data_IF_081664849791
#
_entry.id   IF_081664849791
#
_cell.length_a   1.000
_cell.length_b   1.000
_cell.length_c   1.000
_cell.angle_alpha   90.00
_cell.angle_beta   90.00
_cell.angle_gamma   90.00
#
_symmetry.space_group_name_H-M   'P 1'
#
loop_
_entity.id
_entity.type
_entity.pdbx_description
1 polymer ?
#
# COMPACT_ATOMS: atom_id res chain seq x y z
N UNK A 1 -10.88 -18.83 -11.94
CA UNK A 1 -10.93 -18.38 -12.84
C UNK A 1 -9.87 -17.25 -12.96
N UNK A 2 -9.62 -16.62 -13.79
CA UNK A 2 -8.04 -15.81 -13.38
C UNK A 2 -8.70 -14.46 -13.82
N UNK A 3 -8.18 -13.58 -13.50
CA UNK A 3 -7.95 -11.82 -14.48
C UNK A 3 -6.81 -11.53 -14.94
N UNK A 4 -6.51 -10.84 -16.56
CA UNK A 4 -5.33 -10.65 -16.68
C UNK A 4 -5.54 -9.65 -17.52
N UNK A 5 -4.55 -8.27 -17.02
CA UNK A 5 -4.53 -6.90 -16.84
C UNK A 5 -3.36 -6.81 -17.94
N UNK A 6 -3.90 -5.86 -19.06
CA UNK A 6 -1.89 -5.89 -19.65
C UNK A 6 -2.91 -4.88 -21.10
N UNK A 7 -1.86 -3.63 -21.43
CA UNK A 7 -2.19 -2.62 -22.04
C UNK A 7 -1.80 -2.97 -23.86
N UNK A 8 -0.78 -4.13 -23.84
CA UNK A 8 -0.88 -4.84 -25.08
C UNK A 8 -1.27 -6.34 -25.27
N UNK A 9 -1.91 -6.91 -26.27
CA UNK A 9 -2.36 -8.00 -26.33
C UNK A 9 -1.19 -8.79 -26.41
N UNK A 10 -0.47 -8.38 -27.09
CA UNK A 10 1.19 -9.71 -27.49
C UNK A 10 2.00 -9.84 -26.07
N UNK A 11 1.66 -8.92 -25.05
CA UNK A 11 2.58 -8.99 -24.02
C UNK A 11 1.79 -10.06 -23.22
N UNK A 12 0.37 -10.42 -23.21
CA UNK A 12 -0.38 -11.28 -22.99
C UNK A 12 -0.24 -12.55 -23.55
N UNK A 13 -0.62 -13.07 -24.62
CA UNK A 13 -0.32 -13.95 -25.43
C UNK A 13 0.09 -14.64 -24.99
N UNK A 14 1.25 -14.61 -24.96
CA UNK A 14 1.95 -16.25 -24.35
C UNK A 14 1.34 -16.58 -23.02
N UNK A 15 1.37 -15.93 -21.71
CA UNK A 15 0.59 -15.82 -20.70
C UNK A 15 -0.33 -16.59 -20.91
N UNK A 16 -1.61 -16.04 -21.63
CA UNK A 16 -2.81 -16.51 -22.02
C UNK A 16 -2.91 -18.24 -22.33
N UNK A 17 -1.98 -18.62 -23.40
CA UNK A 17 -1.33 -19.50 -23.91
C UNK A 17 -0.93 -20.28 -22.85
N UNK A 18 -0.19 -20.35 -21.82
CA UNK A 18 0.17 -21.07 -20.68
C UNK A 18 -0.99 -21.44 -19.85
N UNK A 19 -1.40 -20.28 -19.65
CA UNK A 19 -3.03 -20.49 -18.42
C UNK A 19 -3.75 -20.97 -19.04
N UNK A 20 -4.61 -20.84 -20.43
CA UNK A 20 -5.56 -21.28 -21.10
C UNK A 20 -6.22 -22.95 -20.82
N UNK A 21 -4.75 -23.61 -20.58
CA UNK A 21 -5.02 -24.64 -20.99
C UNK A 21 -5.49 -25.65 -18.98
N UNK A 22 -5.23 -24.68 -18.33
CA UNK A 22 -5.74 -24.98 -16.92
C UNK A 22 -6.70 -24.03 -16.08
N UNK A 23 -6.74 -22.67 -16.75
CA UNK A 23 -7.53 -21.98 -15.82
C UNK A 23 -8.61 -21.29 -17.12
N UNK A 24 -10.10 -20.90 -15.99
CA UNK A 24 -10.27 -19.81 -17.37
C UNK A 24 -10.25 -18.34 -17.38
N UNK A 25 -9.75 -17.79 -18.57
CA UNK A 25 -8.85 -16.65 -18.43
C UNK A 25 -9.52 -15.99 -19.03
N UNK A 26 -9.63 -14.21 -18.28
CA UNK A 26 -10.60 -13.45 -18.65
C UNK A 26 -9.50 -12.24 -19.03
N UNK A 27 -8.98 -11.75 -19.82
CA UNK A 27 -8.33 -10.44 -20.06
C UNK A 27 -9.12 -9.24 -20.54
N UNK A 28 -8.64 -8.08 -19.41
CA UNK A 28 -8.56 -6.65 -19.61
C UNK A 28 -7.12 -6.00 -20.06
N UNK A 29 -7.69 -4.63 -20.84
CA UNK A 29 -7.06 -4.02 -21.44
C UNK A 29 -6.29 -3.15 -20.98
N UNK A 30 -7.04 -2.64 -19.64
CA UNK A 30 -6.86 -1.52 -18.36
C UNK A 30 -7.51 -2.36 -16.52
N UNK A 31 -7.05 -1.18 -15.98
CA UNK A 31 -7.62 -1.56 -14.34
C UNK A 31 -9.16 -1.52 -14.49
N UNK A 32 -9.85 -0.34 -14.54
CA UNK A 32 -11.07 0.03 -14.68
C UNK A 32 -12.35 -1.17 -14.78
N UNK A 33 -11.81 -1.64 -16.36
CA UNK A 33 -12.73 -2.80 -17.31
C UNK A 33 -12.30 -3.75 -16.24
N UNK A 34 -11.56 -4.38 -15.40
CA UNK A 34 -11.53 -4.88 -14.63
C UNK A 34 -11.80 -5.38 -13.63
N UNK A 35 -11.93 -3.67 -12.62
CA UNK A 35 -13.00 -3.37 -11.47
C UNK A 35 -14.33 -3.87 -11.77
N UNK A 36 -14.63 -3.21 -13.01
CA UNK A 36 -16.01 -3.35 -13.11
C UNK A 36 -16.58 -4.91 -13.39
N UNK A 37 -15.96 -5.60 -14.27
CA UNK A 37 -16.01 -7.15 -13.80
C UNK A 37 -16.00 -7.62 -12.56
N UNK A 38 -15.08 -6.78 -11.48
CA UNK A 38 -15.07 -7.55 -10.24
C UNK A 38 -16.45 -7.46 -9.39
N UNK A 39 -17.08 -6.23 -9.67
CA UNK A 39 -18.52 -6.28 -9.02
C UNK A 39 -18.98 -7.15 -9.68
N UNK A 40 -19.41 -7.85 -10.50
CA UNK A 40 -20.17 -9.24 -11.22
C UNK A 40 -19.50 -10.41 -10.83
N UNK A 41 -18.48 -11.06 -10.79
CA UNK A 41 -17.75 -11.81 -10.73
C UNK A 41 -16.03 -11.90 -10.15
N UNK A 42 -15.83 -12.32 -8.40
CA UNK A 42 -14.53 -12.20 -8.40
C UNK A 42 -13.41 -13.80 -8.80
N UNK A 43 -12.44 -13.44 -9.16
CA UNK A 43 -11.60 -13.92 -9.56
C UNK A 43 -10.48 -14.91 -8.54
N UNK A 44 -9.99 -16.03 -8.76
CA UNK A 44 -9.00 -16.70 -7.78
C UNK A 44 -8.18 -15.72 -7.76
N UNK A 45 -7.51 -15.36 -8.71
CA UNK A 45 -6.31 -14.29 -8.72
C UNK A 45 -6.59 -13.50 -9.89
N UNK A 46 -5.87 -12.06 -10.00
CA UNK A 46 -5.30 -10.88 -10.98
C UNK A 46 -3.93 -10.87 -11.10
N UNK A 47 -4.06 -11.64 -12.24
CA UNK A 47 -2.37 -11.14 -12.76
C UNK A 47 -2.27 -9.89 -13.96
N UNK A 48 -1.47 -8.93 -12.79
CA UNK A 48 -1.47 -7.43 -13.90
C UNK A 48 -0.33 -7.16 -14.02
N UNK A 49 -0.26 -6.75 -15.39
CA UNK A 49 1.12 -5.91 -15.91
C UNK A 49 1.66 -5.25 -15.69
N UNK A 50 2.55 -4.67 -15.13
CA UNK A 50 3.04 -3.77 -14.45
C UNK A 50 2.76 -2.22 -15.03
N UNK A 51 2.74 -2.24 -16.42
CA UNK A 51 2.81 -0.70 -17.51
C UNK A 51 1.28 -0.48 -17.08
N UNK A 52 0.37 -1.59 -16.69
CA UNK A 52 -0.89 -1.31 -16.39
C UNK A 52 -0.66 -0.53 -14.31
N UNK A 53 0.00 -0.76 -13.52
CA UNK A 53 0.12 0.03 -11.85
C UNK A 53 0.00 1.30 -12.21
N UNK A 54 -0.85 2.18 -12.62
CA UNK A 54 -1.24 3.74 -12.40
C UNK A 54 -1.50 4.13 -11.15
N UNK A 55 -1.74 5.17 -10.29
CA UNK A 55 -2.60 5.52 -9.63
C UNK A 55 -3.76 5.20 -9.18
N UNK A 56 -4.33 4.63 -10.28
CA UNK A 56 -5.57 3.86 -10.07
C UNK A 56 -5.69 2.34 -9.38
N UNK A 57 -4.06 1.65 -9.71
CA UNK A 57 -4.39 0.51 -9.26
C UNK A 57 -3.88 0.24 -8.16
N UNK A 58 -4.06 1.12 -7.60
CA UNK A 58 -4.47 0.83 -5.80
C UNK A 58 -5.42 0.59 -5.73
N UNK A 59 -6.58 0.67 -6.16
CA UNK A 59 -7.64 0.69 -5.92
C UNK A 59 -8.20 -0.84 -5.84
N UNK A 60 -7.06 -1.84 -7.15
CA UNK A 60 -6.85 -3.65 -7.12
C UNK A 60 -6.94 -4.00 -5.95
N UNK A 61 -6.20 -3.25 -4.98
CA UNK A 61 -5.51 -3.54 -3.62
C UNK A 61 -6.33 -2.98 -2.60
N UNK A 62 -7.17 -2.09 -2.74
CA UNK A 62 -8.28 -1.64 -1.69
C UNK A 62 -9.57 -2.38 -1.49
N UNK A 63 -9.58 -3.16 -2.37
CA UNK A 63 -10.88 -3.97 -2.44
C UNK A 63 -11.12 -4.84 -1.45
N UNK A 64 -10.79 -5.08 0.07
CA UNK A 64 -10.85 -5.23 1.35
C UNK A 64 -12.02 -4.70 2.15
N UNK A 65 -13.28 -5.51 1.30
CA UNK A 65 -14.63 -5.50 2.48
C UNK A 65 -13.90 -6.52 3.75
N UNK A 66 -14.01 -5.93 4.51
CA UNK A 66 -14.01 -7.13 5.99
C UNK A 66 -14.54 -8.21 6.32
N UNK A 67 -15.15 -8.64 5.11
CA UNK A 67 -16.05 -9.69 4.97
C UNK A 67 -15.83 -10.35 3.55
N UNK A 68 -14.95 -11.37 3.85
CA UNK A 68 -14.93 -12.42 2.22
C UNK A 68 -13.31 -12.34 1.88
N UNK A 69 -12.93 -13.10 1.37
CA UNK A 69 -11.55 -13.58 0.56
C UNK A 69 -10.97 -12.30 -0.14
N UNK A 70 -9.64 -11.68 0.05
CA UNK A 70 -9.40 -10.80 -0.35
C UNK A 70 -8.70 -11.32 -1.88
N UNK A 71 -9.10 -11.07 -3.13
CA UNK A 71 -8.62 -11.01 -4.42
C UNK A 71 -6.89 -10.95 -3.96
N UNK A 72 -6.29 -12.02 -4.63
CA UNK A 72 -4.62 -12.05 -5.10
C UNK A 72 -4.35 -11.54 -5.48
N UNK A 73 -3.34 -10.30 -5.79
CA UNK A 73 -2.97 -9.56 -7.47
C UNK A 73 -1.17 -10.14 -6.95
N UNK A 74 -1.27 -10.96 -8.67
CA UNK A 74 0.65 -10.69 -8.71
C UNK A 74 0.51 -10.13 -9.91
N UNK A 75 1.83 -9.16 -9.27
CA UNK A 75 2.17 -8.71 -11.07
C UNK A 75 3.96 -8.97 -11.85
N UNK A 76 3.56 -8.61 -12.65
CA UNK A 76 4.46 -8.95 -13.50
C UNK A 76 5.51 -7.80 -14.24
N UNK A 77 6.13 -8.49 -15.48
CA UNK A 77 6.99 -7.54 -15.91
C UNK A 77 8.65 -7.77 -15.98
N UNK A 78 9.07 -7.03 -16.54
CA UNK A 78 10.58 -6.92 -16.80
C UNK A 78 11.29 -6.79 -15.48
N UNK A 79 12.88 -7.47 -14.83
CA UNK A 79 13.55 -7.27 -14.07
C UNK A 79 13.54 -6.06 -13.05
N UNK A 80 12.87 -5.94 -11.94
CA UNK A 80 13.01 -5.11 -11.15
C UNK A 80 14.40 -4.88 -9.83
N UNK A 81 14.66 -3.74 -9.45
CA UNK A 81 15.09 -3.78 -7.95
C UNK A 81 14.26 -4.04 -6.90
N UNK A 82 15.23 -4.61 -6.12
CA UNK A 82 14.73 -4.46 -4.98
C UNK A 82 13.81 -3.96 -4.08
N UNK A 83 13.89 -2.85 -4.20
CA UNK A 83 13.55 -1.61 -3.76
C UNK A 83 12.12 -1.78 -4.49
N UNK A 84 11.91 -1.42 -5.59
CA UNK A 84 10.33 -1.48 -6.51
C UNK A 84 9.41 -2.88 -6.03
N UNK A 85 10.31 -3.80 -6.08
CA UNK A 85 9.57 -5.22 -5.77
C UNK A 85 8.95 -4.88 -4.46
N UNK A 86 9.33 -4.56 -3.52
CA UNK A 86 9.40 -4.32 -2.08
C UNK A 86 8.09 -3.30 -2.03
N UNK A 87 7.74 -2.16 -3.19
CA UNK A 87 6.94 -1.42 -2.87
C UNK A 87 6.00 -1.68 -3.67
N UNK A 88 5.49 -2.89 -4.04
CA UNK A 88 5.00 -3.07 -4.89
C UNK A 88 4.24 -4.12 -3.88
N UNK A 89 4.98 -4.73 -2.88
CA UNK A 89 4.28 -6.04 -2.36
C UNK A 89 3.90 -4.86 -1.32
N UNK A 90 4.30 -4.13 -0.63
CA UNK A 90 3.54 -2.80 0.31
C UNK A 90 2.27 -2.61 -0.34
N UNK A 91 1.85 -2.04 -1.27
CA UNK A 91 0.64 -2.13 -1.80
C UNK A 91 -0.27 -2.98 -1.64
N UNK A 92 -0.11 -4.60 -2.13
CA UNK A 92 -0.85 -4.96 -1.33
C UNK A 92 -0.97 -6.50 -2.44
N UNK A 93 0.12 -6.22 -2.98
CA UNK A 93 0.57 -7.16 -4.25
C UNK A 93 1.15 -8.47 -3.53
N UNK A 94 0.60 -9.73 -4.09
CA UNK A 94 1.01 -11.42 -3.40
C UNK A 94 2.29 -11.47 -4.25
N UNK A 95 2.98 -10.84 -4.88
CA UNK A 95 4.26 -11.11 -5.58
C UNK A 95 4.39 -10.22 -6.73
N UNK A 96 5.81 -10.49 -7.15
CA UNK A 96 6.38 -10.23 -8.15
C UNK A 96 6.84 -10.95 -9.13
N UNK A 97 6.15 -11.27 -10.33
CA UNK A 97 6.58 -11.90 -11.25
C UNK A 97 7.94 -11.52 -12.74
N UNK A 98 8.82 -11.95 -12.57
CA UNK A 98 9.46 -11.36 -13.90
C UNK A 98 9.32 -12.53 -15.15
N UNK A 99 9.10 -11.70 -16.20
CA UNK A 99 8.08 -12.03 -17.47
C UNK A 99 9.26 -13.09 -17.84
N UNK A 100 10.98 -12.67 -17.54
CA UNK A 100 11.74 -14.08 -18.20
C UNK A 100 12.27 -15.09 -18.00
N UNK A 101 11.32 -15.25 -17.16
CA UNK A 101 10.59 -17.06 -16.36
C UNK A 101 9.40 -17.54 -16.56
N UNK A 102 8.99 -17.21 -17.60
CA UNK A 102 7.61 -17.55 -18.12
C UNK A 102 7.56 -19.40 -18.09
N UNK A 103 8.13 -19.80 -18.51
CA UNK A 103 7.61 -21.08 -19.18
C UNK A 103 6.71 -22.15 -17.85
N UNK A 104 8.41 -22.34 -16.61
CA UNK A 104 7.87 -23.18 -16.18
C UNK A 104 7.60 -22.79 -14.12
N UNK A 105 7.65 -21.68 -14.12
CA UNK A 105 7.49 -21.00 -12.65
C UNK A 105 6.09 -20.23 -12.91
N UNK A 106 5.36 -19.97 -13.68
CA UNK A 106 4.51 -19.19 -13.51
C UNK A 106 3.27 -19.86 -13.03
N UNK A 107 3.05 -21.04 -13.09
CA UNK A 107 2.24 -21.95 -12.58
C UNK A 107 2.20 -22.02 -11.29
N UNK A 108 3.46 -22.37 -11.32
CA UNK A 108 3.62 -22.62 -9.51
C UNK A 108 3.22 -21.44 -8.89
N UNK A 109 3.96 -20.47 -9.46
CA UNK A 109 3.62 -18.62 -8.29
C UNK A 109 2.23 -18.64 -8.75
N UNK A 110 1.36 -19.07 -9.38
CA UNK A 110 0.04 -18.96 -9.32
C UNK A 110 -1.00 -19.91 -8.33
N UNK A 111 -0.05 -21.33 -8.04
CA UNK A 111 -0.45 -22.13 -7.03
C UNK A 111 -0.19 -21.82 -6.09
N UNK A 112 1.00 -21.23 -5.45
CA UNK A 112 1.93 -21.06 -4.02
C UNK A 112 0.55 -19.81 -4.05
N UNK A 113 0.44 -18.82 -4.48
CA UNK A 113 -0.73 -17.57 -4.23
C UNK A 113 -2.16 -17.90 -4.05
N UNK A 114 -2.60 -19.07 -4.57
CA UNK A 114 -3.78 -19.41 -5.06
C UNK A 114 -3.51 -20.43 -2.82
N UNK A 115 -2.75 -21.01 -2.82
CA UNK A 115 -2.85 -21.08 -1.51
C UNK A 115 -2.30 -20.11 -0.10
N UNK A 116 -2.34 -18.97 -0.76
CA UNK A 116 -2.22 -18.00 0.52
C UNK A 116 -0.92 -17.46 0.51
N UNK A 117 -0.05 -18.33 0.35
CA UNK A 117 1.52 -17.73 -0.27
C UNK A 117 1.70 -17.15 -0.82
N UNK A 118 3.10 -16.25 -0.57
CA UNK A 118 3.30 -15.00 -1.93
C UNK A 118 4.37 -15.72 -2.51
N UNK A 119 4.89 -14.75 -3.33
CA UNK A 119 5.96 -15.06 -4.69
C UNK A 119 7.16 -13.95 -4.76
N UNK A 120 7.62 -14.39 -3.87
CA UNK A 120 8.99 -13.47 -3.90
C UNK A 120 10.33 -13.72 -3.65
N UNK A 121 11.43 -13.63 -4.79
CA UNK A 121 12.81 -13.91 -4.80
C UNK A 121 13.44 -14.01 -2.93
N UNK A 122 14.39 -14.98 -2.58
CA UNK A 122 14.93 -14.76 -0.96
C UNK A 122 15.87 -13.27 -0.89
N UNK A 123 16.02 -12.92 -1.88
CA UNK A 123 17.07 -11.45 -1.61
C UNK A 123 15.85 -10.14 -1.45
N UNK A 124 14.62 -9.89 -2.00
CA UNK A 124 13.79 -9.03 -1.53
C UNK A 124 12.77 -9.04 -0.70
N UNK A 125 12.62 -10.77 0.50
CA UNK A 125 12.34 -10.90 1.20
C UNK A 125 13.75 -10.45 2.72
N UNK A 126 14.61 -10.37 2.06
CA UNK A 126 15.88 -9.87 3.12
C UNK A 126 15.88 -8.38 3.07
N UNK A 127 15.48 -8.29 1.90
CA UNK A 127 15.45 -6.22 1.87
C UNK A 127 14.51 -5.85 2.79
N UNK A 128 13.01 -6.80 2.24
CA UNK A 128 11.98 -6.04 3.48
C UNK A 128 12.44 -6.16 4.61
N UNK A 129 12.59 -7.52 5.29
CA UNK A 129 13.23 -7.83 7.18
C UNK A 129 13.84 -6.25 7.04
N UNK A 130 14.86 -6.54 6.37
CA UNK A 130 15.76 -5.09 6.45
C UNK A 130 15.21 -4.01 6.71
N UNK A 131 14.49 -3.44 5.81
CA UNK A 131 13.46 -2.37 5.88
C UNK A 131 12.80 -2.54 7.02
N UNK A 132 12.11 -3.51 7.31
CA UNK A 132 10.88 -3.67 8.84
C UNK A 132 12.37 -3.23 9.90
N UNK A 133 13.48 -3.96 9.80
CA UNK A 133 14.19 -3.73 10.58
C UNK A 133 15.05 -2.28 11.07
N UNK A 134 15.16 -1.44 9.50
CA UNK A 134 15.33 0.04 9.64
C UNK A 134 14.06 0.91 9.36
N UNK A 135 12.69 0.22 9.26
CA UNK A 135 11.56 1.43 9.87
C UNK A 135 11.90 1.96 10.72
N UNK A 136 11.66 3.62 10.66
CA UNK A 136 12.53 4.49 11.99
C UNK A 136 11.70 4.35 13.31
N UNK A 137 12.37 3.32 13.68
CA UNK A 137 11.95 2.98 15.30
C UNK A 137 11.99 4.55 15.99
N UNK A 138 10.79 5.02 15.99
CA UNK A 138 10.99 6.56 16.99
C UNK A 138 12.06 6.14 17.78
N UNK A 139 13.23 7.11 17.64
CA UNK A 139 14.06 6.95 18.21
C UNK A 139 13.55 7.15 20.34
N UNK A 140 14.34 6.90 21.11
CA UNK A 140 13.97 7.00 22.19
C UNK A 140 13.49 8.60 22.86
N UNK A 141 14.14 9.07 22.34
CA UNK A 141 13.75 11.04 22.50
C UNK A 141 12.30 11.10 21.63
N UNK A 142 11.96 10.83 20.43
CA UNK A 142 11.12 11.32 19.76
C UNK A 142 9.56 10.36 20.36
N UNK A 143 10.20 9.05 21.04
CA UNK A 143 9.01 8.56 21.56
C UNK A 143 8.38 8.77 23.16
N UNK A 144 9.49 9.63 23.81
CA UNK A 144 9.45 9.84 25.03
C UNK A 144 8.54 11.80 24.66
N UNK A 145 8.58 12.28 23.77
CA UNK A 145 7.92 13.52 23.02
C UNK A 145 6.49 13.22 23.02
N UNK A 146 6.22 11.75 22.17
CA UNK A 146 4.97 11.74 21.66
C UNK A 146 4.32 10.96 22.98
N UNK A 147 4.66 10.46 24.07
CA UNK A 147 4.57 9.83 25.51
C UNK A 147 3.80 10.98 26.65
N UNK A 148 4.54 12.05 25.84
CA UNK A 148 4.11 13.46 27.10
C UNK A 148 2.69 14.04 26.70
N UNK A 149 2.57 13.82 25.21
CA UNK A 149 1.29 14.05 25.18
C UNK A 149 0.15 13.72 25.38
N UNK A 150 -1.29 14.22 26.23
CA UNK A 150 -2.47 13.62 26.13
C UNK A 150 -2.91 13.24 24.94
N UNK A 151 -4.12 12.52 24.75
CA UNK A 151 -4.58 12.35 23.80
C UNK A 151 -5.24 13.36 22.94
N UNK A 152 -5.89 14.42 23.44
CA UNK A 152 -6.54 15.62 22.96
C UNK A 152 -5.36 15.94 22.56
N UNK A 153 -4.22 16.07 22.75
CA UNK A 153 -2.89 17.37 22.26
C UNK A 153 -2.44 16.22 21.39
N UNK A 154 -2.47 15.27 21.76
CA UNK A 154 -1.56 14.05 20.16
C UNK A 154 -2.97 14.43 18.41
N UNK A 155 -4.26 14.27 19.42
CA UNK A 155 -5.39 14.46 18.40
C UNK A 155 -5.07 16.17 17.46
N UNK A 156 -4.78 17.13 18.37
CA UNK A 156 -4.46 18.61 17.44
C UNK A 156 -3.39 18.59 17.12
N UNK A 157 -2.38 17.66 17.30
CA UNK A 157 -0.83 17.61 16.39
C UNK A 157 -0.82 16.74 15.36
N UNK A 158 -1.95 15.90 14.78
CA UNK A 158 -2.25 14.95 13.98
C UNK A 158 -2.81 16.00 12.91
N UNK A 159 -4.44 16.87 13.70
CA UNK A 159 -4.30 17.52 12.53
C UNK A 159 -3.77 18.71 12.26
N UNK A 160 -2.91 19.52 12.86
CA UNK A 160 -1.65 20.43 12.52
C UNK A 160 -0.84 19.79 11.37
N UNK A 161 -0.68 18.36 11.66
CA UNK A 161 0.30 17.73 10.37
C UNK A 161 -0.42 17.46 8.96
N UNK A 162 -1.35 17.79 9.14
CA UNK A 162 -2.41 17.55 7.98
C UNK A 162 -2.88 19.01 7.69
N UNK A 163 -1.78 20.26 7.90
CA UNK A 163 -2.16 21.51 7.50
C UNK A 163 -3.69 21.93 7.92
N UNK A 164 -4.06 21.60 9.25
CA UNK A 164 -5.36 22.12 9.72
C UNK A 164 -5.29 23.14 10.18
N UNK A 165 -5.91 24.22 9.94
CA UNK A 165 -6.13 25.87 10.70
C UNK A 165 -6.65 25.49 11.96
N UNK A 166 -6.38 26.14 13.04
CA UNK A 166 -7.31 26.46 14.13
C UNK A 166 -8.65 26.12 14.36
N UNK A 167 -9.26 27.10 13.23
CA UNK A 167 -10.67 27.37 12.97
C UNK A 167 -11.04 25.95 12.81
N UNK A 168 -10.13 24.80 11.83
CA UNK A 168 -10.58 23.84 11.32
C UNK A 168 -10.65 22.70 12.32
N UNK A 169 -9.71 22.65 13.50
CA UNK A 169 -9.32 22.03 14.36
C UNK A 169 -10.49 22.30 15.48
N UNK A 170 -10.67 23.33 15.77
CA UNK A 170 -11.94 23.53 16.35
C UNK A 170 -13.20 23.40 16.21
N UNK A 171 -13.36 22.97 15.15
CA UNK A 171 -14.47 22.60 14.38
C UNK A 171 -14.48 21.57 14.28
N UNK A 172 -13.55 20.29 14.31
CA UNK A 172 -13.53 18.91 13.90
C UNK A 172 -13.62 18.29 16.01
N UNK A 173 -13.11 18.90 16.34
CA UNK A 173 -12.71 18.69 18.25
C UNK A 173 -14.23 19.36 18.78
N UNK A 174 -15.02 20.14 17.97
CA UNK A 174 -16.12 20.97 18.98
C UNK A 174 -15.58 21.19 20.09
N UNK A 175 -14.60 22.28 20.00
CA UNK A 175 -14.19 23.00 20.42
C UNK A 175 -13.78 24.42 20.63
N UNK A 176 -13.54 25.19 21.24
CA UNK A 176 -13.32 26.61 20.92
C UNK A 176 -11.91 26.59 20.32
N UNK A 177 -11.47 27.67 19.48
CA UNK A 177 -10.10 28.20 19.04
C UNK A 177 -8.71 28.81 19.67
N UNK A 178 -9.74 29.39 21.22
CA UNK A 178 -8.74 29.49 22.58
C UNK A 178 -8.34 28.11 23.30
N UNK A 179 -9.55 27.03 22.94
CA UNK A 179 -8.93 26.01 23.85
C UNK A 179 -7.58 25.08 22.28
N UNK A 180 -7.81 25.04 20.78
CA UNK A 180 -6.97 24.95 20.31
C UNK A 180 -5.52 25.46 20.62
N UNK A 181 -5.19 27.08 20.66
CA UNK A 181 -4.32 27.96 20.78
C UNK A 181 -3.62 27.15 22.31
N UNK A 182 -4.49 26.84 23.39
CA UNK A 182 -3.90 26.36 24.79
C UNK A 182 -3.16 25.03 24.46
N UNK A 183 -3.92 24.01 23.57
CA UNK A 183 -3.38 22.84 23.40
C UNK A 183 -2.16 22.84 22.37
N UNK A 184 -1.83 23.90 21.85
CA UNK A 184 -0.73 23.82 21.04
C UNK A 184 0.78 24.09 21.85
N UNK A 185 0.34 25.24 22.88
CA UNK A 185 1.27 26.10 23.72
C UNK A 185 1.65 24.99 24.53
N UNK A 186 0.73 23.98 25.26
CA UNK A 186 1.45 23.21 26.04
C UNK A 186 1.74 22.12 25.30
N UNK A 187 1.44 21.47 23.42
CA UNK A 187 2.20 21.20 22.84
C UNK A 187 3.22 20.91 22.34
N UNK A 188 3.96 22.68 22.24
CA UNK A 188 4.86 23.33 22.17
C UNK A 188 5.78 22.85 23.00
N UNK A 189 5.55 23.23 24.57
CA UNK A 189 6.10 22.88 25.75
C UNK A 189 7.10 21.54 26.43
N UNK A 190 5.82 20.87 25.93
CA UNK A 190 6.03 18.90 26.39
C UNK A 190 6.56 18.72 25.33
N UNK A 191 6.93 18.71 24.02
CA UNK A 191 7.53 18.47 23.14
C UNK A 191 8.90 19.12 22.81
N UNK A 192 9.09 20.32 23.37
CA UNK A 192 10.16 21.44 23.24
C UNK A 192 10.43 22.00 21.87
N UNK A 193 9.43 22.20 20.99
CA UNK A 193 9.15 22.39 19.57
C UNK A 193 8.68 24.18 19.55
N UNK A 194 9.43 24.57 18.87
CA UNK A 194 9.40 25.69 18.67
C UNK A 194 8.55 27.12 18.42
N UNK A 195 7.52 25.89 17.37
CA UNK A 195 6.82 26.62 15.95
C UNK A 195 5.65 25.40 15.59
N UNK A 196 4.63 25.51 14.83
CA UNK A 196 3.93 24.77 14.13
C UNK A 196 4.60 24.33 13.22
N UNK A 197 5.39 25.01 12.53
CA UNK A 197 6.06 24.21 11.05
C UNK A 197 6.71 22.93 11.83
N UNK A 198 7.82 22.79 13.14
CA UNK A 198 8.50 22.08 13.59
C UNK A 198 7.58 21.11 13.86
N UNK A 199 6.59 21.31 14.40
CA UNK A 199 5.30 20.55 14.68
C UNK A 199 4.69 19.79 13.48
N UNK A 200 4.73 19.99 12.55
CA UNK A 200 4.11 19.38 11.37
C UNK A 200 5.34 18.72 10.65
N UNK A 201 6.30 18.91 10.85
CA UNK A 201 7.62 18.22 10.44
C UNK A 201 7.95 16.83 10.93
N UNK A 202 7.53 17.40 12.46
CA UNK A 202 8.20 16.24 13.34
C UNK A 202 7.04 15.14 13.05
N UNK A 203 5.78 15.21 13.40
CA UNK A 203 4.35 14.73 12.91
C UNK A 203 4.67 13.95 11.30
N UNK A 204 5.08 14.57 10.18
CA UNK A 204 4.90 13.99 8.82
C UNK A 204 6.24 12.86 8.68
N UNK A 205 7.26 13.11 9.39
CA UNK A 205 8.72 11.77 9.83
C UNK A 205 8.47 11.03 10.14
N UNK A 206 7.39 10.85 10.81
CA UNK A 206 6.72 9.71 11.83
C UNK A 206 5.95 8.71 10.71
N UNK A 207 5.94 9.27 9.34
CA UNK A 207 4.94 8.71 8.77
C UNK A 207 6.16 7.53 7.57
#
# INVERSE_FOLDING_TARGET
MLYCIGQDANQLVHIKQILSEQYDVHDFSCVDDAQSALAQKKPNLILCHLSCLNSEAESLFSHSDASAERVRVLILGPKLSVLEQISILKQGARGYFQEELLDDKLLIAIELIQRGEVWVERHVIAGLIDELNHAPTLSSEQQQKLDSLSRKELEVAELVSHGATNKMIARTMNITERTVKAHLTAIFQKMNIPDRLSLAIFFRDLR
#
